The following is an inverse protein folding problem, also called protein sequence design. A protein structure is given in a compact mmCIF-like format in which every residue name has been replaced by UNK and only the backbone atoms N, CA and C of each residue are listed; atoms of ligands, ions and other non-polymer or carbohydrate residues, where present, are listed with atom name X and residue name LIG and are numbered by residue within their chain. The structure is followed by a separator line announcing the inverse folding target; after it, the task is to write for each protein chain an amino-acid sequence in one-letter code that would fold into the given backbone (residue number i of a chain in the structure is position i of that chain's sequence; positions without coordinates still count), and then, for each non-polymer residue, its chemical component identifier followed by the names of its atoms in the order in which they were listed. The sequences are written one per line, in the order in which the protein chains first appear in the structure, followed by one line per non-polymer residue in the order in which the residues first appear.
data_IF_557671109489
#
_entry.id   IF_557671109489
#
_cell.length_a   1.000
_cell.length_b   1.000
_cell.length_c   1.000
_cell.angle_alpha   90.00
_cell.angle_beta   90.00
_cell.angle_gamma   90.00
#
_symmetry.space_group_name_H-M   'P 1'
#
loop_
_entity.id
_entity.type
_entity.pdbx_description
1 polymer ?
#
# COMPACT_ATOMS: atom_id res chain seq x y z
N UNK A 1 -9.04 -5.72 11.18
CA UNK A 1 -8.57 -6.48 9.98
C UNK A 1 -9.12 -7.55 9.91
N UNK A 2 -10.37 -7.76 9.10
CA UNK A 2 -11.11 -8.52 8.69
C UNK A 2 -10.11 -9.94 7.44
N UNK A 3 -9.06 -10.51 7.83
CA UNK A 3 -8.63 -11.59 7.62
C UNK A 3 -9.01 -12.91 7.62
N UNK A 4 -9.02 -13.50 6.88
CA UNK A 4 -9.36 -15.00 6.82
C UNK A 4 -8.11 -15.59 6.34
N UNK A 5 -7.80 -16.38 7.52
CA UNK A 5 -6.74 -17.64 7.49
C UNK A 5 -6.79 -18.58 6.28
N UNK A 6 -6.28 -18.50 5.54
CA UNK A 6 -6.51 -18.89 3.80
C UNK A 6 -5.57 -20.88 4.50
N UNK A 7 -4.41 -21.36 5.32
CA UNK A 7 -4.04 -21.99 5.80
C UNK A 7 -2.39 -21.51 6.29
N UNK A 8 -1.76 -22.60 7.40
CA UNK A 8 -0.77 -22.36 7.75
C UNK A 8 0.40 -23.55 7.88
N UNK A 9 1.18 -23.14 7.57
CA UNK A 9 2.60 -24.21 7.18
C UNK A 9 3.61 -24.14 8.32
N UNK A 10 4.07 -25.60 8.45
CA UNK A 10 4.78 -25.94 9.75
C UNK A 10 6.04 -26.17 9.14
N UNK A 11 7.20 -25.78 9.21
CA UNK A 11 8.32 -25.78 9.25
C UNK A 11 9.33 -26.58 10.41
N UNK A 12 9.58 -27.69 10.56
CA UNK A 12 10.31 -28.24 11.66
C UNK A 12 11.86 -29.18 11.08
N UNK A 13 12.53 -28.80 12.06
CA UNK A 13 14.04 -29.12 11.72
C UNK A 13 13.71 -30.67 12.46
N UNK A 14 14.71 -31.42 10.97
CA UNK A 14 14.21 -32.97 11.22
C UNK A 14 14.85 -33.22 12.46
N UNK A 15 16.00 -33.21 13.18
CA UNK A 15 16.01 -33.53 14.40
C UNK A 15 15.08 -33.56 15.27
N UNK A 16 13.97 -33.11 14.93
CA UNK A 16 12.63 -32.75 16.31
C UNK A 16 11.47 -33.87 15.46
N UNK A 17 11.79 -34.67 14.27
CA UNK A 17 10.58 -35.04 14.12
C UNK A 17 10.63 -36.66 14.40
N UNK A 18 9.75 -37.14 15.37
CA UNK A 18 8.88 -38.17 15.91
C UNK A 18 8.62 -38.98 14.62
N UNK A 19 9.55 -40.18 14.19
CA UNK A 19 8.64 -41.12 13.13
C UNK A 19 7.70 -41.21 12.97
N UNK A 20 6.62 -41.14 13.79
CA UNK A 20 4.68 -41.67 13.80
C UNK A 20 4.79 -40.20 13.16
N UNK A 21 5.35 -38.96 12.90
CA UNK A 21 4.58 -37.63 12.93
C UNK A 21 5.28 -37.74 11.56
N UNK A 22 5.90 -38.29 11.21
CA UNK A 22 7.61 -37.82 9.65
C UNK A 22 5.63 -38.71 9.02
N UNK A 23 5.49 -40.32 9.36
CA UNK A 23 4.78 -41.34 8.51
C UNK A 23 3.12 -40.75 8.87
N UNK A 24 2.89 -40.05 9.71
CA UNK A 24 1.31 -39.06 9.19
C UNK A 24 1.41 -38.14 8.20
N UNK A 25 2.69 -37.41 8.32
CA UNK A 25 2.77 -36.25 7.12
C UNK A 25 2.96 -37.18 6.14
N UNK A 26 4.04 -38.02 6.11
CA UNK A 26 3.79 -38.52 4.59
C UNK A 26 2.26 -39.13 4.03
N UNK A 27 1.39 -39.76 4.85
CA UNK A 27 0.17 -40.27 4.77
C UNK A 27 -1.07 -39.52 4.43
N UNK A 28 -0.68 -38.10 5.13
CA UNK A 28 -1.32 -36.89 4.73
C UNK A 28 -1.20 -36.07 3.03
N UNK A 29 -0.06 -36.22 2.96
CA UNK A 29 0.76 -35.91 1.35
C UNK A 29 0.37 -36.38 0.41
N UNK A 30 0.06 -37.93 0.48
CA UNK A 30 -1.10 -38.94 -0.17
C UNK A 30 -2.68 -38.96 -0.02
N UNK A 31 -2.86 -38.72 0.74
CA UNK A 31 -4.36 -38.25 0.58
C UNK A 31 -4.64 -37.45 -0.40
N UNK A 32 -3.92 -35.96 -0.13
CA UNK A 32 -4.16 -35.12 -0.71
C UNK A 32 -4.11 -35.18 -2.05
N UNK A 33 -2.79 -35.79 -2.28
CA UNK A 33 -3.20 -36.27 -4.29
C UNK A 33 -3.60 -36.68 -4.80
N UNK A 34 -4.09 -38.21 -3.93
CA UNK A 34 -5.29 -38.71 -4.45
C UNK A 34 -6.74 -37.75 -4.28
N UNK A 35 -6.90 -36.82 -3.22
CA UNK A 35 -8.48 -35.98 -3.74
C UNK A 35 -7.39 -34.97 -4.48
N UNK A 36 -6.43 -34.40 -4.82
CA UNK A 36 -6.34 -33.26 -5.83
C UNK A 36 -6.65 -34.58 -7.72
N UNK A 37 -5.79 -35.56 -7.39
CA UNK A 37 -6.36 -35.94 -8.71
C UNK A 37 -7.82 -36.91 -8.91
N UNK A 38 -8.50 -36.99 -7.72
CA UNK A 38 -9.96 -37.20 -8.36
C UNK A 38 -10.73 -35.85 -8.79
N UNK A 39 -10.23 -34.79 -7.99
CA UNK A 39 -10.67 -33.72 -8.40
C UNK A 39 -10.64 -33.00 -10.16
N UNK A 40 -9.16 -33.27 -10.30
CA UNK A 40 -8.66 -33.31 -11.40
C UNK A 40 -9.35 -34.33 -12.35
N UNK A 41 -9.76 -35.26 -12.18
CA UNK A 41 -10.14 -36.26 -13.14
C UNK A 41 -11.73 -35.67 -13.52
N UNK A 42 -12.43 -35.41 -12.04
CA UNK A 42 -13.84 -35.00 -12.24
C UNK A 42 -14.15 -33.59 -13.47
N UNK A 43 -13.15 -32.84 -13.04
CA UNK A 43 -13.05 -31.22 -13.87
C UNK A 43 -12.69 -31.95 -15.19
N UNK A 44 -11.68 -32.73 -15.93
CA UNK A 44 -11.24 -33.03 -17.06
C UNK A 44 -12.88 -33.85 -17.43
N UNK A 45 -13.31 -34.79 -16.76
CA UNK A 45 -14.47 -35.15 -17.33
C UNK A 45 -15.95 -34.19 -17.85
N UNK A 46 -15.94 -33.02 -17.31
CA UNK A 46 -16.70 -31.73 -17.01
C UNK A 46 -16.54 -31.32 -18.62
N UNK A 47 -15.16 -30.77 -18.56
CA UNK A 47 -14.54 -30.23 -19.74
C UNK A 47 -14.45 -30.91 -20.75
N UNK A 48 -14.82 -32.77 -21.05
CA UNK A 48 -14.95 -33.05 -22.01
C UNK A 48 -16.34 -33.18 -22.79
N UNK A 49 -17.56 -33.06 -21.24
CA UNK A 49 -18.78 -32.72 -21.73
C UNK A 49 -19.12 -31.39 -22.30
N UNK A 50 -18.49 -30.51 -21.66
CA UNK A 50 -18.94 -28.85 -22.87
C UNK A 50 -18.12 -28.73 -23.67
N UNK A 51 -17.11 -29.86 -24.32
CA UNK A 51 -16.85 -29.67 -25.87
C UNK A 51 -18.19 -30.48 -26.41
N UNK A 52 -18.97 -30.99 -26.14
CA UNK A 52 -19.83 -31.74 -26.95
C UNK A 52 -20.94 -30.38 -27.74
N UNK A 53 -20.77 -29.36 -26.57
CA UNK A 53 -21.53 -28.30 -27.31
C UNK A 53 -20.77 -27.29 -28.54
N UNK A 54 -19.52 -27.86 -28.96
CA UNK A 54 -19.04 -27.12 -29.98
C UNK A 54 -18.70 -27.76 -31.42
N UNK A 55 -18.60 -26.70 -32.32
CA UNK A 55 -18.87 -27.70 -33.67
C UNK A 55 -17.77 -28.18 -33.74
N UNK A 56 -18.03 -29.05 -34.89
CA UNK A 56 -17.27 -30.42 -34.84
C UNK A 56 -15.91 -30.37 -35.72
N UNK A 57 -15.88 -28.91 -36.82
CA UNK A 57 -14.69 -28.96 -37.17
C UNK A 57 -13.17 -28.54 -36.03
N UNK A 58 -13.83 -27.55 -34.68
CA UNK A 58 -12.90 -27.46 -33.71
C UNK A 58 -12.81 -28.33 -32.86
N UNK A 59 -13.63 -29.35 -32.42
CA UNK A 59 -13.51 -30.29 -31.55
C UNK A 59 -12.39 -31.09 -31.56
N UNK A 60 -11.75 -31.44 -32.65
CA UNK A 60 -10.55 -32.50 -32.44
C UNK A 60 -9.61 -31.54 -31.99
N UNK A 61 -9.34 -30.69 -32.35
CA UNK A 61 -7.71 -29.78 -32.16
C UNK A 61 -7.95 -29.22 -30.72
N UNK A 62 -9.58 -28.68 -30.15
CA UNK A 62 -9.74 -28.52 -28.60
C UNK A 62 -9.20 -29.73 -27.68
N UNK A 63 -9.83 -30.69 -28.31
CA UNK A 63 -9.81 -32.57 -27.43
C UNK A 63 -8.50 -32.70 -27.57
N UNK A 64 -7.62 -32.38 -28.27
CA UNK A 64 -6.39 -32.72 -28.36
C UNK A 64 -5.61 -31.88 -27.40
N UNK A 65 -5.66 -30.55 -27.06
CA UNK A 65 -5.07 -29.70 -26.11
C UNK A 65 -6.08 -29.52 -24.69
N UNK A 66 -6.70 -30.17 -24.58
CA UNK A 66 -7.43 -30.26 -23.66
C UNK A 66 -6.73 -31.73 -22.56
N UNK A 67 -6.45 -32.60 -23.48
CA UNK A 67 -5.66 -33.89 -23.55
C UNK A 67 -4.67 -33.06 -22.45
N UNK A 68 -3.70 -32.46 -23.32
CA UNK A 68 -2.37 -32.45 -23.08
C UNK A 68 -2.02 -31.52 -21.80
N UNK A 69 -2.72 -30.22 -21.56
CA UNK A 69 -3.31 -29.26 -20.70
C UNK A 69 -3.52 -30.49 -19.07
N UNK A 70 -4.63 -31.35 -19.40
CA UNK A 70 -4.80 -32.52 -18.44
C UNK A 70 -3.61 -33.28 -18.20
N UNK A 71 -3.21 -33.80 -18.79
CA UNK A 71 -1.76 -34.28 -18.64
C UNK A 71 -0.33 -33.94 -17.82
N UNK A 72 -0.43 -32.47 -18.42
CA UNK A 72 0.80 -32.03 -17.73
C UNK A 72 0.11 -31.26 -16.47
N UNK A 73 -1.04 -31.13 -15.98
CA UNK A 73 -1.46 -30.99 -14.85
C UNK A 73 -1.28 -32.09 -13.73
N UNK A 74 -1.40 -33.23 -14.57
CA UNK A 74 -1.05 -34.45 -13.72
C UNK A 74 0.36 -34.92 -12.99
N UNK A 75 0.98 -34.39 -13.83
CA UNK A 75 2.73 -34.84 -13.87
C UNK A 75 3.62 -33.43 -12.91
N UNK A 76 2.44 -32.03 -13.08
CA UNK A 76 2.71 -31.15 -12.23
C UNK A 76 2.36 -31.63 -10.74
N UNK A 77 0.91 -32.19 -10.23
CA UNK A 77 0.80 -32.44 -9.04
C UNK A 77 1.62 -33.90 -8.68
N UNK A 78 1.97 -34.64 -9.03
CA UNK A 78 2.81 -35.78 -9.13
C UNK A 78 4.41 -35.04 -8.33
N UNK A 79 4.43 -34.30 -9.07
CA UNK A 79 5.85 -33.23 -9.28
C UNK A 79 6.07 -32.78 -7.63
N UNK A 80 4.72 -32.04 -7.52
CA UNK A 80 5.25 -31.12 -6.28
C UNK A 80 4.74 -32.06 -5.22
N UNK A 81 3.94 -33.21 -5.21
CA UNK A 81 3.79 -34.30 -3.99
C UNK A 81 5.22 -34.50 -4.06
N UNK A 82 5.62 -35.51 -4.58
CA UNK A 82 7.16 -36.07 -4.55
C UNK A 82 8.21 -35.08 -3.67
N UNK A 83 8.33 -33.71 -4.67
CA UNK A 83 9.26 -32.54 -3.96
C UNK A 83 8.83 -32.35 -2.06
N UNK A 84 7.56 -32.76 -2.04
CA UNK A 84 6.97 -32.62 -0.67
C UNK A 84 7.25 -33.27 0.07
N UNK A 85 7.38 -34.87 -0.62
CA UNK A 85 7.62 -35.92 0.74
C UNK A 85 9.09 -36.26 0.45
N UNK A 86 9.84 -35.35 -0.72
CA UNK A 86 11.31 -35.27 -0.61
C UNK A 86 11.59 -34.05 0.81
N UNK A 87 10.97 -33.24 0.76
CA UNK A 87 11.29 -31.75 1.82
C UNK A 87 11.14 -32.98 2.84
N UNK A 88 10.12 -33.16 3.59
CA UNK A 88 10.04 -34.09 4.68
C UNK A 88 10.82 -34.61 4.85
N UNK A 89 11.91 -35.45 4.35
CA UNK A 89 12.57 -36.58 4.29
C UNK A 89 13.86 -35.94 4.63
N UNK A 90 14.07 -34.69 4.54
CA UNK A 90 15.34 -33.97 4.48
C UNK A 90 15.25 -32.76 5.79
N UNK A 91 14.14 -32.48 5.75
CA UNK A 91 13.83 -31.70 6.91
C UNK A 91 13.97 -30.74 6.20
N UNK A 92 13.12 -28.96 7.13
CA UNK A 92 12.94 -27.98 6.57
C UNK A 92 14.80 -27.27 6.76
N UNK A 93 15.39 -26.48 6.78
CA UNK A 93 16.04 -25.35 6.40
C UNK A 93 16.22 -24.51 7.28
N UNK A 94 16.29 -24.47 8.95
CA UNK A 94 16.10 -23.82 9.86
C UNK A 94 17.48 -22.57 10.46
N UNK A 95 17.29 -21.38 10.64
CA UNK A 95 18.30 -20.69 11.33
C UNK A 95 18.73 -21.76 12.88
N UNK A 96 20.46 -21.81 13.15
CA UNK A 96 20.68 -22.32 14.27
C UNK A 96 19.73 -22.92 15.82
N UNK A 97 18.98 -21.24 15.82
CA UNK A 97 18.69 -21.14 17.04
C UNK A 97 16.94 -22.08 16.92
N UNK A 98 16.65 -21.99 16.18
CA UNK A 98 14.92 -22.05 15.20
C UNK A 98 14.54 -23.31 15.52
N UNK A 99 13.81 -24.06 16.47
CA UNK A 99 13.01 -25.32 16.12
C UNK A 99 12.23 -25.47 15.00
N UNK A 100 11.36 -24.83 15.21
CA UNK A 100 10.04 -24.90 14.39
C UNK A 100 9.89 -23.26 14.00
N UNK A 101 9.31 -23.26 12.74
CA UNK A 101 8.31 -21.93 12.19
C UNK A 101 6.91 -22.17 11.82
N UNK A 102 6.42 -21.14 12.31
CA UNK A 102 4.89 -21.72 11.78
C UNK A 102 4.22 -20.27 10.52
N UNK A 103 4.82 -20.27 9.76
CA UNK A 103 3.89 -19.63 8.55
C UNK A 103 2.30 -19.66 8.29
N UNK A 104 1.64 -18.41 9.36
CA UNK A 104 -0.17 -18.37 8.94
C UNK A 104 -0.20 -17.10 7.65
N UNK A 105 -0.51 -17.95 6.51
CA UNK A 105 -1.08 -17.18 5.51
C UNK A 105 -2.38 -16.63 5.95
N UNK A 106 -2.23 -15.28 5.62
CA UNK A 106 -3.68 -14.28 5.77
C UNK A 106 -4.39 -13.72 4.56
N UNK A 107 -5.29 -13.87 4.24
CA UNK A 107 -6.37 -12.99 3.02
C UNK A 107 -7.15 -12.06 3.39
N UNK A 108 -7.20 -10.62 2.24
CA UNK A 108 -8.02 -10.17 3.20
C UNK A 108 -8.44 -9.21 1.59
N UNK A 109 -9.41 -9.41 1.51
CA UNK A 109 -10.21 -8.60 -0.15
C UNK A 109 -10.08 -7.23 0.07
N UNK A 110 -9.25 -6.45 -0.32
CA UNK A 110 -9.44 -4.76 -0.42
C UNK A 110 -10.19 -4.23 -1.34
N UNK A 111 -11.22 -3.49 -1.27
CA UNK A 111 -12.40 -2.68 -2.26
C UNK A 111 -11.64 -1.15 -2.47
N UNK A 112 -11.67 -0.59 -3.41
CA UNK A 112 -11.34 0.91 -3.57
C UNK A 112 -12.21 1.64 -2.24
N UNK A 113 -11.01 2.44 -1.73
CA UNK A 113 -11.74 3.39 -0.81
C UNK A 113 -10.69 4.90 -1.17
N UNK A 114 -11.45 5.91 -0.41
CA UNK A 114 -11.18 7.22 -0.44
C UNK A 114 -9.25 7.23 -0.32
N UNK A 115 -8.62 7.40 -0.29
CA UNK A 115 -7.33 8.01 -0.76
C UNK A 115 -6.65 6.68 -1.63
N UNK A 116 -7.20 5.83 -2.01
CA UNK A 116 -6.50 4.81 -2.72
C UNK A 116 -5.92 5.04 -4.08
N UNK A 117 -4.87 4.78 -4.54
CA UNK A 117 -4.58 5.35 -6.04
C UNK A 117 -4.87 4.64 -7.30
N UNK A 118 -5.17 5.52 -8.45
CA UNK A 118 -5.43 5.17 -9.14
C UNK A 118 -4.60 5.86 -10.76
N UNK A 119 -4.46 4.68 -11.98
CA UNK A 119 -4.30 5.50 -13.38
C UNK A 119 -4.45 5.08 -14.26
N UNK A 120 -4.59 6.05 -15.21
CA UNK A 120 -4.24 5.01 -16.88
C UNK A 120 -3.27 5.10 -16.86
N UNK A 121 -3.14 4.51 -18.03
CA UNK A 121 -1.83 4.23 -19.35
C UNK A 121 -1.50 5.25 -19.26
N UNK A 122 -1.67 6.42 -19.78
CA UNK A 122 -1.19 7.50 -20.15
C UNK A 122 -0.67 7.96 -19.19
N UNK A 123 -0.16 7.75 -17.54
CA UNK A 123 0.17 8.76 -16.71
C UNK A 123 -0.69 9.17 -15.83
N UNK A 124 -1.71 9.49 -16.40
CA UNK A 124 -3.06 10.13 -15.36
C UNK A 124 -3.27 9.67 -14.14
N UNK A 125 -2.30 10.00 -12.97
CA UNK A 125 -2.36 9.39 -11.99
C UNK A 125 -2.98 10.06 -11.00
N UNK A 126 -3.72 9.56 -9.70
CA UNK A 126 -4.60 10.61 -9.09
C UNK A 126 -5.04 9.33 -7.76
N UNK A 127 -5.17 10.17 -6.92
CA UNK A 127 -6.12 9.89 -5.49
C UNK A 127 -7.32 9.27 -5.80
N UNK A 128 -8.54 9.02 -5.28
CA UNK A 128 -9.88 8.52 -4.90
C UNK A 128 -10.24 9.96 -4.26
N UNK A 129 -11.16 11.00 -4.22
CA UNK A 129 -10.60 12.14 -3.46
C UNK A 129 -12.67 11.67 -3.00
N UNK A 130 -13.29 11.45 -3.52
CA UNK A 130 -14.67 11.12 -2.99
C UNK A 130 -15.12 10.28 -3.97
N UNK A 131 -16.33 9.33 -2.88
CA UNK A 131 -16.89 8.09 -3.58
C UNK A 131 -18.32 8.36 -3.51
N UNK A 132 -19.17 9.10 -4.44
CA UNK A 132 -20.22 9.54 -4.83
C UNK A 132 -21.39 8.28 -5.14
N UNK A 133 -22.54 8.44 -4.46
CA UNK A 133 -23.93 7.21 -5.03
C UNK A 133 -23.72 7.64 -6.34
N UNK A 134 -24.53 6.36 -6.53
CA UNK A 134 -25.17 6.41 -8.40
C UNK A 134 -25.82 7.33 -8.70
N UNK A 135 -26.92 8.13 -8.00
CA UNK A 135 -27.67 8.82 -8.34
C UNK A 135 -27.25 10.29 -7.95
N UNK A 136 -26.06 10.80 -7.06
CA UNK A 136 -25.39 11.80 -7.45
C UNK A 136 -24.42 12.04 -8.77
N UNK A 137 -24.13 11.12 -9.51
CA UNK A 137 -23.36 10.92 -10.44
C UNK A 137 -23.87 11.57 -11.46
N UNK A 138 -23.00 12.14 -12.74
CA UNK A 138 -23.43 12.92 -13.83
C UNK A 138 -24.15 11.26 -14.67
N UNK A 139 -24.92 11.94 -15.35
CA UNK A 139 -25.57 10.67 -16.15
C UNK A 139 -25.89 11.28 -17.82
N UNK A 140 -26.09 10.47 -18.49
CA UNK A 140 -25.87 10.68 -19.47
C UNK A 140 -27.56 10.51 -20.26
N UNK A 141 -27.80 11.37 -21.24
CA UNK A 141 -29.50 11.36 -21.90
C UNK A 141 -30.34 10.04 -21.61
N UNK A 142 -29.62 8.54 -21.77
CA UNK A 142 -30.15 7.27 -21.87
C UNK A 142 -30.42 7.14 -20.01
N UNK A 143 -30.16 7.94 -19.17
CA UNK A 143 -30.15 7.49 -17.63
C UNK A 143 -29.19 6.94 -17.23
N UNK A 144 -27.81 6.55 -18.05
CA UNK A 144 -26.73 5.69 -17.74
C UNK A 144 -25.52 6.41 -16.76
N UNK A 145 -25.49 6.31 -15.12
CA UNK A 145 -24.59 6.99 -14.48
C UNK A 145 -23.15 7.13 -14.91
N UNK A 146 -21.91 7.82 -15.00
CA UNK A 146 -21.02 8.26 -15.45
C UNK A 146 -19.94 7.42 -14.23
N UNK A 147 -19.18 6.40 -14.21
CA UNK A 147 -17.84 5.13 -13.06
C UNK A 147 -17.21 6.45 -12.70
N UNK A 148 -16.46 7.22 -13.23
CA UNK A 148 -15.58 8.26 -12.99
C UNK A 148 -15.22 9.51 -13.59
N UNK A 149 -14.92 10.48 -12.63
CA UNK A 149 -14.73 11.76 -13.33
C UNK A 149 -13.77 12.21 -13.09
N UNK A 150 -12.88 12.55 -14.36
CA UNK A 150 -11.52 12.94 -14.66
C UNK A 150 -11.12 14.62 -14.55
N UNK A 151 -10.86 15.32 -14.02
CA UNK A 151 -10.27 16.51 -13.77
C UNK A 151 -9.55 17.28 -15.52
N UNK A 152 -10.13 17.86 -16.59
CA UNK A 152 -9.50 18.62 -17.62
C UNK A 152 -8.24 19.14 -17.21
N UNK A 153 -7.83 19.96 -16.60
CA UNK A 153 -6.82 20.50 -16.25
C UNK A 153 -5.52 19.76 -16.58
N UNK A 154 -5.36 18.29 -15.77
CA UNK A 154 -4.25 17.37 -15.62
C UNK A 154 -3.71 17.25 -17.12
N UNK A 155 -5.03 17.56 -18.28
CA UNK A 155 -4.10 16.60 -19.92
C UNK A 155 -3.37 17.85 -19.95
N UNK A 156 -4.03 19.26 -20.44
CA UNK A 156 -2.51 20.20 -21.25
C UNK A 156 -1.35 20.22 -20.57
N UNK A 157 -1.02 20.63 -19.68
CA UNK A 157 0.10 20.35 -18.45
C UNK A 157 1.12 19.35 -18.81
N UNK A 158 0.42 18.29 -19.17
CA UNK A 158 1.39 16.55 -19.40
C UNK A 158 1.18 16.40 -20.85
N UNK A 159 0.52 16.81 -21.78
CA UNK A 159 0.75 16.77 -22.99
C UNK A 159 0.50 15.15 -23.62
N UNK A 160 -0.34 14.17 -22.33
CA UNK A 160 -0.99 12.95 -22.75
C UNK A 160 -2.40 12.97 -23.36
N UNK A 161 -2.26 13.40 -24.27
CA UNK A 161 -3.61 13.92 -25.52
C UNK A 161 -3.94 12.08 -26.05
N UNK A 162 -2.99 11.67 -26.20
CA UNK A 162 -3.66 9.79 -25.90
C UNK A 162 -4.37 9.26 -25.50
N UNK A 163 -4.78 9.76 -23.88
CA UNK A 163 -5.73 8.90 -23.28
C UNK A 163 -7.48 9.85 -24.03
N UNK A 164 -7.37 10.75 -24.53
CA UNK A 164 -8.54 11.39 -25.05
C UNK A 164 -8.87 10.28 -25.99
N UNK A 165 -7.89 10.35 -27.21
CA UNK A 165 -7.79 9.35 -28.40
C UNK A 165 -8.03 8.07 -27.57
N UNK A 166 -8.12 7.46 -26.55
CA UNK A 166 -8.16 6.58 -25.81
C UNK A 166 -10.15 6.32 -25.82
N UNK A 167 -10.10 7.58 -24.82
CA UNK A 167 -11.97 7.75 -24.56
C UNK A 167 -12.53 7.56 -25.87
N UNK A 168 -12.61 8.12 -26.72
CA UNK A 168 -13.02 8.33 -27.94
C UNK A 168 -13.08 7.25 -28.92
N UNK A 169 -12.19 6.31 -29.27
CA UNK A 169 -12.01 4.93 -29.15
C UNK A 169 -12.87 4.16 -28.54
N UNK A 170 -12.73 4.37 -27.09
CA UNK A 170 -13.58 3.14 -26.54
C UNK A 170 -14.73 3.69 -26.32
N UNK A 171 -15.44 4.23 -26.65
CA UNK A 171 -16.64 4.67 -26.54
C UNK A 171 -17.21 4.16 -27.75
N UNK A 172 -16.71 4.64 -29.01
CA UNK A 172 -17.15 4.21 -30.51
C UNK A 172 -17.09 2.19 -30.15
N UNK A 173 -15.87 1.76 -29.56
CA UNK A 173 -15.49 0.36 -29.91
C UNK A 173 -17.34 -0.15 -28.57
N UNK A 174 -17.29 0.36 -27.91
CA UNK A 174 -18.53 -0.24 -26.84
C UNK A 174 -19.68 -0.64 -26.97
N UNK A 175 -19.73 1.27 -28.02
CA UNK A 175 -20.95 1.12 -28.88
C UNK A 175 -21.12 0.14 -30.60
N UNK A 176 -20.34 -0.48 -30.64
CA UNK A 176 -20.30 -1.23 -31.58
C UNK A 176 -20.30 -2.48 -31.64
N UNK A 177 -19.57 -2.93 -30.18
CA UNK A 177 -19.64 -4.05 -29.34
C UNK A 177 -18.33 -4.83 -30.32
N UNK A 178 -17.34 -3.79 -30.40
CA UNK A 178 -15.77 -4.04 -30.70
C UNK A 178 -14.66 -4.13 -29.66
N UNK A 179 -13.98 -4.69 -29.71
CA UNK A 179 -12.75 -4.31 -29.29
C UNK A 179 -11.31 -4.05 -30.20
N UNK A 180 -10.93 -2.52 -29.98
CA UNK A 180 -9.86 -2.10 -30.76
C UNK A 180 -8.37 -2.45 -30.73
N UNK A 181 -7.51 -2.90 -31.42
CA UNK A 181 -6.01 -3.02 -31.30
C UNK A 181 -5.34 -2.43 -31.66
N UNK A 182 -4.67 -0.94 -31.15
CA UNK A 182 -3.59 -0.18 -31.76
C UNK A 182 -2.29 -0.29 -31.30
N UNK A 183 -1.34 -0.80 -32.26
CA UNK A 183 -0.35 -1.46 -32.45
C UNK A 183 1.06 0.41 -31.81
N UNK A 184 1.78 -0.02 -30.98
CA UNK A 184 2.78 1.21 -30.43
C UNK A 184 3.14 1.81 -31.82
N UNK A 185 2.78 3.13 -32.14
CA UNK A 185 3.88 3.41 -33.56
C UNK A 185 2.79 3.52 -34.42
N UNK A 186 2.49 2.48 -34.87
CA UNK A 186 1.61 2.75 -35.61
C UNK A 186 -0.22 1.86 -35.22
N UNK A 187 -0.42 3.60 -34.80
CA UNK A 187 -1.84 3.35 -34.14
C UNK A 187 -2.64 4.13 -35.05
N UNK A 188 -3.96 3.83 -35.16
CA UNK A 188 -5.33 4.60 -35.47
C UNK A 188 -4.79 6.23 -35.64
N UNK A 189 -4.98 6.42 -37.01
CA UNK A 189 -5.17 8.28 -36.71
C UNK A 189 -6.14 8.31 -36.52
N UNK A 190 -5.94 10.18 -36.04
CA UNK A 190 -6.99 10.77 -35.47
C UNK A 190 -8.31 11.11 -36.63
N UNK A 191 -8.28 10.91 -37.64
CA UNK A 191 -8.93 10.68 -38.75
C UNK A 191 -9.46 9.67 -38.89
N UNK A 192 -9.23 8.54 -39.11
CA UNK A 192 -9.89 7.08 -38.42
C UNK A 192 -10.41 6.78 -37.17
N UNK A 193 -9.98 7.56 -35.91
CA UNK A 193 -10.80 7.43 -34.77
C UNK A 193 -11.87 7.90 -35.28
N UNK A 194 -12.79 9.05 -35.66
CA UNK A 194 -13.33 10.12 -36.22
C UNK A 194 -14.59 9.29 -37.21
N UNK A 195 -13.87 8.64 -37.85
CA UNK A 195 -14.28 7.65 -39.42
C UNK A 195 -15.03 6.73 -38.22
N UNK A 196 -14.11 5.89 -37.19
CA UNK A 196 -14.80 5.02 -36.42
C UNK A 196 -16.03 5.32 -35.30
N UNK A 197 -15.92 6.94 -34.92
CA UNK A 197 -17.12 7.58 -34.08
C UNK A 197 -18.00 7.69 -34.98
N UNK A 198 -18.20 8.26 -36.11
CA UNK A 198 -19.20 8.19 -37.03
C UNK A 198 -19.72 7.29 -37.11
N UNK A 199 -19.24 6.14 -37.61
CA UNK A 199 -20.47 4.61 -37.34
C UNK A 199 -20.90 4.16 -36.30
N UNK A 200 -20.26 3.91 -35.50
CA UNK A 200 -20.70 4.10 -34.07
C UNK A 200 -22.20 5.23 -34.05
N UNK A 201 -22.05 6.31 -34.04
CA UNK A 201 -22.88 7.45 -34.30
C UNK A 201 -24.32 6.86 -34.83
N UNK A 202 -23.73 6.48 -36.73
CA UNK A 202 -24.78 5.91 -37.30
C UNK A 202 -25.51 4.73 -36.61
N UNK A 203 -24.77 3.60 -36.26
CA UNK A 203 -25.45 2.58 -35.18
C UNK A 203 -26.86 3.25 -34.71
N UNK A 204 -26.20 4.00 -33.51
CA UNK A 204 -27.27 4.83 -32.72
C UNK A 204 -28.68 5.17 -33.31
N UNK A 205 -27.87 6.29 -34.42
CA UNK A 205 -29.11 6.47 -35.40
C UNK A 205 -30.07 5.84 -35.72
N UNK A 206 -29.61 4.27 -36.54
CA UNK A 206 -30.46 3.54 -36.70
C UNK A 206 -31.07 2.86 -36.32
N UNK A 207 -30.87 2.99 -34.69
CA UNK A 207 -31.43 2.15 -33.45
C UNK A 207 -32.76 3.32 -32.74
N UNK A 208 -32.55 4.26 -33.37
CA UNK A 208 -33.60 5.33 -33.55
C UNK A 208 -33.54 6.47 -32.13
N UNK A 209 -31.93 6.32 -32.00
CA UNK A 209 -31.79 7.70 -30.77
C UNK A 209 -31.89 8.77 -31.58
N UNK A 210 -32.56 10.18 -31.25
CA UNK A 210 -32.28 11.44 -31.47
C UNK A 210 -31.13 12.02 -31.60
N UNK A 211 -31.13 12.83 -32.81
CA UNK A 211 -29.28 13.71 -32.95
C UNK A 211 -29.02 14.51 -31.66
N UNK A 212 -29.90 14.79 -31.15
CA UNK A 212 -29.51 15.55 -29.90
C UNK A 212 -28.99 14.85 -28.58
N UNK A 213 -29.31 13.50 -28.60
CA UNK A 213 -28.73 12.86 -27.65
C UNK A 213 -27.50 12.08 -28.24
N UNK A 214 -26.98 12.23 -29.48
CA UNK A 214 -25.75 12.10 -30.17
C UNK A 214 -24.53 12.62 -29.62
N UNK A 215 -23.50 12.26 -29.62
CA UNK A 215 -22.04 12.75 -29.04
C UNK A 215 -21.60 13.93 -30.49
N UNK A 216 -20.69 14.82 -30.42
CA UNK A 216 -20.31 15.30 -31.36
C UNK A 216 -18.88 14.33 -31.57
N UNK A 217 -18.33 14.94 -32.79
CA UNK A 217 -17.31 13.80 -33.61
C UNK A 217 -15.93 13.82 -32.80
N UNK A 218 -15.85 14.91 -31.89
CA UNK A 218 -14.97 14.22 -30.56
C UNK A 218 -15.64 13.58 -29.45
N UNK A 219 -16.23 13.07 -29.69
CA UNK A 219 -17.15 12.47 -28.47
C UNK A 219 -17.51 13.11 -27.55
N UNK A 220 -17.92 14.38 -27.62
CA UNK A 220 -18.92 15.37 -26.98
C UNK A 220 -20.13 15.01 -26.51
N UNK A 221 -20.83 14.75 -25.32
CA UNK A 221 -22.22 14.95 -25.42
C UNK A 221 -22.60 15.94 -23.97
N UNK A 222 -24.00 16.25 -24.49
CA UNK A 222 -24.74 16.83 -22.98
C UNK A 222 -24.64 15.75 -21.88
N UNK A 223 -24.83 16.05 -20.68
CA UNK A 223 -24.61 15.72 -19.44
C UNK A 223 -25.78 16.10 -18.73
N UNK A 224 -26.25 15.21 -18.00
CA UNK A 224 -26.95 16.16 -16.69
C UNK A 224 -26.25 15.88 -15.44
N UNK A 225 -27.01 16.70 -14.46
CA UNK A 225 -26.54 16.46 -13.01
C UNK A 225 -27.15 15.68 -12.40
N UNK A 226 -27.14 14.98 -11.95
CA UNK A 226 -27.33 13.52 -10.88
C UNK A 226 -28.86 14.67 -9.70
N UNK A 227 -27.79 15.46 -9.22
CA UNK A 227 -28.50 16.41 -7.92
C UNK A 227 -29.81 16.90 -8.29
N UNK A 228 -29.25 17.89 -9.34
CA UNK A 228 -30.80 18.85 -9.93
C UNK A 228 -31.45 18.29 -11.02
N UNK A 229 -30.68 17.41 -11.63
CA UNK A 229 -31.57 16.95 -12.95
C UNK A 229 -31.42 18.25 -14.05
N UNK A 230 -31.02 18.97 -13.77
CA UNK A 230 -30.42 20.09 -14.91
C UNK A 230 -29.37 19.78 -15.86
N UNK A 231 -29.18 19.91 -17.35
CA UNK A 231 -28.09 20.11 -18.37
C UNK A 231 -26.77 20.58 -18.05
N UNK A 232 -25.61 20.35 -18.27
CA UNK A 232 -24.51 20.55 -18.23
C UNK A 232 -24.45 22.34 -19.25
N UNK A 233 -24.16 23.11 -18.62
CA UNK A 233 -23.93 24.30 -19.80
C UNK A 233 -23.11 24.27 -21.60
N UNK A 234 -22.21 23.13 -20.51
CA UNK A 234 -21.13 23.09 -22.35
C UNK A 234 -21.44 21.66 -22.35
N UNK A 235 -20.99 21.07 -23.69
CA UNK A 235 -20.88 19.47 -23.95
C UNK A 235 -19.49 18.41 -23.76
N UNK A 236 -19.76 17.78 -22.49
CA UNK A 236 -18.73 16.78 -21.95
C UNK A 236 -17.92 16.01 -22.88
N UNK A 237 -16.46 15.91 -22.98
CA UNK A 237 -16.17 14.66 -23.42
C UNK A 237 -16.77 13.19 -22.70
N UNK A 238 -16.71 11.84 -23.39
CA UNK A 238 -17.34 10.61 -22.72
C UNK A 238 -16.67 10.29 -23.20
N UNK A 239 -16.65 8.79 -22.82
CA UNK A 239 -15.86 7.30 -23.02
C UNK A 239 -15.66 6.51 -22.56
N UNK A 240 -14.80 5.54 -22.64
CA UNK A 240 -14.36 4.24 -21.64
C UNK A 240 -13.04 4.42 -21.93
N UNK A 241 -12.59 4.28 -20.95
CA UNK A 241 -11.08 4.29 -20.18
C UNK A 241 -10.42 3.65 -20.09
N UNK A 242 -9.39 2.53 -19.87
CA UNK A 242 -8.64 1.65 -19.17
C UNK A 242 -8.02 2.54 -17.58
N UNK A 243 -8.60 2.17 -16.90
CA UNK A 243 -7.53 2.36 -15.51
C UNK A 243 -7.08 1.53 -14.55
N UNK A 244 -6.23 1.61 -14.31
CA UNK A 244 -5.27 0.77 -13.00
C UNK A 244 -5.48 0.83 -11.49
N UNK A 245 -5.71 0.27 -10.82
CA UNK A 245 -5.28 0.15 -9.43
C UNK A 245 -4.40 0.18 -9.02
N UNK A 246 -3.58 1.07 -7.89
CA UNK A 246 -1.97 1.02 -7.83
C UNK A 246 -1.93 0.39 -6.22
N UNK A 247 -0.78 -0.31 -6.24
CA UNK A 247 -0.41 -1.04 -4.71
C UNK A 247 -0.39 0.06 -3.56
N UNK A 248 -0.49 1.23 -3.84
CA UNK A 248 -0.17 2.69 -3.24
C UNK A 248 -1.25 2.78 -2.56
N UNK A 249 -1.75 1.84 -1.28
CA UNK A 249 -3.42 1.84 -0.88
C UNK A 249 -2.92 3.10 0.62
N UNK A 250 -4.05 3.53 0.88
CA UNK A 250 -4.58 4.52 2.01
C UNK A 250 -3.80 3.71 3.43
N UNK A 251 -4.62 2.26 3.76
CA UNK A 251 -4.56 1.42 5.11
C UNK A 251 -2.95 1.17 5.36
N UNK A 252 -2.16 1.20 4.03
CA UNK A 252 -0.98 1.25 4.17
C UNK A 252 -0.09 2.03 4.31
N UNK A 253 -0.51 3.35 4.08
CA UNK A 253 0.11 4.66 4.16
C UNK A 253 -0.04 5.14 6.11
N UNK A 254 -1.84 5.06 6.07
CA UNK A 254 -1.68 5.83 7.60
C UNK A 254 -1.23 5.63 8.95
N UNK A 255 -0.68 6.29 9.28
CA UNK A 255 0.40 5.96 10.84
C UNK A 255 0.53 6.99 11.85
N UNK A 256 -0.50 6.49 12.89
CA UNK A 256 -0.22 7.62 14.20
C UNK A 256 0.14 6.70 15.64
N UNK A 257 1.13 7.76 16.22
CA UNK A 257 1.74 7.26 17.56
C UNK A 257 1.51 8.34 18.47
N UNK A 258 1.13 7.48 19.53
CA UNK A 258 1.23 8.87 20.83
C UNK A 258 2.26 8.29 21.84
N UNK A 259 2.38 6.81 22.20
CA UNK A 259 4.04 6.87 23.12
C UNK A 259 4.53 5.06 21.80
N UNK A 260 5.77 4.91 22.27
CA UNK A 260 6.12 3.52 21.51
C UNK A 260 7.81 3.61 21.96
N UNK A 261 8.04 2.94 21.38
CA UNK A 261 9.55 2.27 21.49
C UNK A 261 10.26 3.06 21.17
N UNK A 262 11.81 3.25 21.65
CA UNK A 262 12.74 4.21 22.04
C UNK A 262 14.29 3.88 21.61
N UNK A 263 15.03 4.38 21.16
CA UNK A 263 16.77 3.61 20.54
C UNK A 263 17.13 4.19 22.18
N UNK A 264 18.09 2.78 22.31
CA UNK A 264 18.91 2.65 23.48
C UNK A 264 19.90 4.08 23.77
N UNK A 265 20.23 4.25 22.99
CA UNK A 265 21.76 5.12 23.11
C UNK A 265 20.85 6.78 23.47
N UNK A 266 20.30 6.80 22.42
CA UNK A 266 19.56 8.46 22.36
C UNK A 266 18.46 8.98 22.94
N UNK A 267 17.51 7.72 23.23
CA UNK A 267 16.25 7.67 23.77
C UNK A 267 15.26 8.41 23.23
N UNK A 268 15.68 8.60 21.64
CA UNK A 268 14.51 9.33 20.53
C UNK A 268 13.03 8.11 20.08
N UNK A 269 12.13 9.17 19.91
CA UNK A 269 11.35 7.74 19.26
C UNK A 269 12.32 6.61 18.12
N UNK A 270 11.86 5.68 17.88
CA UNK A 270 12.49 4.58 16.86
C UNK A 270 11.45 5.22 15.53
N UNK A 271 12.22 5.05 14.42
CA UNK A 271 11.46 5.24 13.20
C UNK A 271 10.79 3.99 12.52
N UNK A 272 9.98 4.55 11.82
CA UNK A 272 9.12 3.52 10.67
C UNK A 272 7.51 2.83 11.25
N UNK A 273 6.85 3.13 10.55
CA UNK A 273 5.63 2.24 10.76
C UNK A 273 5.24 1.17 11.10
N UNK A 274 6.07 0.43 11.24
CA UNK A 274 6.53 -1.05 11.57
C UNK A 274 6.60 -1.38 13.13
N UNK A 275 7.26 -0.24 13.23
CA UNK A 275 7.75 -0.39 14.99
C UNK A 275 6.97 0.62 16.11
N UNK A 276 6.30 0.67 15.38
CA UNK A 276 4.86 1.96 16.01
C UNK A 276 5.99 3.65 15.91
N UNK A 277 6.92 4.08 15.17
CA UNK A 277 7.54 4.72 14.98
C UNK A 277 7.33 6.28 15.07
N UNK A 278 7.87 7.44 15.25
CA UNK A 278 7.82 8.60 15.58
C UNK A 278 8.15 9.54 14.20
N UNK A 279 7.61 10.07 13.99
CA UNK A 279 7.89 11.00 12.52
C UNK A 279 8.81 11.95 12.93
N UNK A 280 10.09 12.25 11.45
CA UNK A 280 11.13 12.43 11.81
C UNK A 280 10.47 14.29 11.94
N UNK A 281 11.00 15.07 12.83
CA UNK A 281 10.99 16.64 13.20
C UNK A 281 12.45 16.53 12.71
N UNK A 282 12.72 17.32 11.35
CA UNK A 282 13.82 17.28 10.61
C UNK A 282 14.44 19.19 11.18
N UNK A 283 15.82 19.77 10.30
CA UNK A 283 15.95 20.68 10.45
C UNK A 283 15.08 22.22 9.77
N UNK A 284 14.57 21.83 8.69
CA UNK A 284 13.78 22.48 7.56
C UNK A 284 12.13 22.72 8.81
N UNK A 285 12.04 21.78 9.44
CA UNK A 285 11.20 22.01 10.10
C UNK A 285 11.15 22.84 11.74
N UNK A 286 12.36 22.81 11.93
CA UNK A 286 13.17 23.17 13.05
C UNK A 286 12.44 24.89 12.69
N UNK A 287 13.33 25.08 11.86
CA UNK A 287 13.25 26.77 11.23
C UNK A 287 11.78 26.99 11.26
N UNK A 288 11.18 26.33 10.41
CA UNK A 288 9.55 26.71 10.16
C UNK A 288 9.23 27.20 11.35
N UNK A 289 9.41 26.34 12.68
CA UNK A 289 8.38 26.81 14.16
C UNK A 289 9.17 27.92 14.32
N UNK A 290 10.65 28.40 14.39
CA UNK A 290 11.52 29.27 14.90
C UNK A 290 10.98 30.85 14.01
N UNK A 291 10.58 30.39 13.09
CA UNK A 291 10.19 31.53 12.13
C UNK A 291 8.64 32.13 12.28
N UNK A 292 8.11 31.29 13.05
CA UNK A 292 6.41 31.56 13.62
C UNK A 292 6.70 31.96 15.28
N UNK A 293 8.26 31.95 15.46
CA UNK A 293 8.78 32.90 16.85
C UNK A 293 8.03 31.53 18.04
N UNK A 294 7.28 30.30 17.61
CA UNK A 294 6.49 29.57 18.57
C UNK A 294 7.96 28.92 19.59
N UNK A 295 8.30 29.05 20.58
CA UNK A 295 9.74 28.87 21.31
C UNK A 295 8.66 27.68 21.87
N UNK A 296 7.78 27.99 22.76
CA UNK A 296 7.54 26.72 23.82
C UNK A 296 6.71 25.64 22.88
N UNK A 297 6.54 25.52 21.38
CA UNK A 297 6.15 24.06 20.87
C UNK A 297 7.78 23.64 20.46
N UNK A 298 8.61 24.77 20.04
CA UNK A 298 9.64 23.74 19.53
C UNK A 298 10.37 23.13 21.08
N UNK A 299 10.30 24.30 22.52
CA UNK A 299 10.88 23.44 23.14
C UNK A 299 10.35 21.98 23.22
N UNK A 300 9.04 21.67 22.96
CA UNK A 300 7.95 20.82 23.47
C UNK A 300 9.07 19.54 22.63
N UNK A 301 8.76 19.79 20.95
CA UNK A 301 9.18 19.18 20.32
C UNK A 301 10.52 18.66 20.66
N UNK A 302 11.40 19.23 20.73
CA UNK A 302 13.47 18.69 20.98
C UNK A 302 13.30 18.39 22.29
N UNK A 303 12.28 18.16 23.28
CA UNK A 303 12.28 17.54 24.66
C UNK A 303 11.22 16.67 25.22
N UNK A 304 10.13 17.15 25.81
CA UNK A 304 9.09 16.15 26.25
C UNK A 304 8.32 15.13 25.10
N UNK A 305 8.41 15.21 24.32
CA UNK A 305 7.98 14.55 22.87
C UNK A 305 9.29 13.33 21.72
N UNK A 306 10.13 13.93 22.58
CA UNK A 306 11.54 13.35 22.31
C UNK A 306 12.29 12.91 23.00
N UNK A 307 13.25 13.26 23.62
CA UNK A 307 14.24 12.29 24.17
C UNK A 307 14.52 12.49 25.48
N UNK A 308 13.58 14.00 26.24
CA UNK A 308 13.34 14.07 27.54
C UNK A 308 13.05 12.87 28.48
N UNK A 309 13.23 11.70 28.95
CA UNK A 309 13.10 10.66 29.72
C UNK A 309 12.35 10.85 30.85
N UNK A 310 12.59 11.92 31.70
CA UNK A 310 12.18 12.53 33.00
C UNK A 310 10.68 13.07 32.51
N UNK A 311 10.84 14.27 31.66
CA UNK A 311 10.21 15.37 31.22
C UNK A 311 8.54 14.43 30.72
N UNK A 312 8.85 13.38 29.64
CA UNK A 312 8.23 12.57 29.17
C UNK A 312 6.87 11.96 29.93
N UNK A 313 7.33 11.18 31.16
CA UNK A 313 6.90 10.51 31.85
C UNK A 313 5.82 11.56 32.72
N UNK A 314 6.50 12.63 33.59
CA UNK A 314 6.05 13.99 34.42
C UNK A 314 4.75 14.16 32.97
N UNK A 315 4.81 14.90 31.57
CA UNK A 315 4.12 15.29 30.81
C UNK A 315 2.98 14.42 30.81
N UNK A 316 3.02 12.86 30.93
CA UNK A 316 1.96 12.16 30.25
C UNK A 316 0.81 11.82 31.76
N UNK A 317 1.40 11.41 33.01
CA UNK A 317 1.02 11.76 33.80
C UNK A 317 -0.06 13.14 34.33
N UNK A 318 1.07 14.21 33.45
CA UNK A 318 -0.26 15.35 33.58
C UNK A 318 -1.07 15.46 33.10
N UNK A 319 -0.58 15.28 31.96
CA UNK A 319 -2.45 14.68 30.85
C UNK A 319 -3.15 13.83 31.65
N UNK A 320 -2.71 12.77 31.93
CA UNK A 320 -3.77 12.07 32.55
C UNK A 320 -4.68 12.37 33.75
N UNK A 321 -4.17 13.44 34.70
CA UNK A 321 -4.51 13.81 35.77
C UNK A 321 -5.12 15.21 35.12
N UNK A 322 -4.99 15.70 34.11
CA UNK A 322 -5.88 17.13 33.48
C UNK A 322 -4.35 18.28 34.42
N UNK A 323 -3.59 18.03 35.20
CA UNK A 323 -3.00 19.14 35.55
C UNK A 323 -1.36 19.52 34.36
N UNK A 324 -1.47 21.22 34.75
CA UNK A 324 -0.39 21.93 33.50
C UNK A 324 0.68 21.11 33.54
N UNK A 325 1.50 21.01 32.57
CA UNK A 325 2.52 20.39 32.13
C UNK A 325 4.09 20.94 32.72
N UNK A 326 5.17 20.00 33.59
CA UNK A 326 6.27 20.06 34.07
C UNK A 326 6.86 21.16 32.80
N UNK A 327 8.35 21.93 33.38
CA UNK A 327 9.09 22.34 32.88
C UNK A 327 9.57 21.14 31.82
N UNK A 328 9.96 21.38 30.98
CA UNK A 328 11.26 20.53 30.46
C UNK A 328 12.66 20.52 31.12
N UNK A 329 13.05 19.08 30.87
CA UNK A 329 14.58 18.94 31.50
C UNK A 329 15.84 19.10 30.16
N UNK A 330 16.76 18.44 30.67
CA UNK A 330 18.05 18.27 29.63
C UNK A 330 17.90 17.32 28.62
N UNK A 331 17.46 17.63 26.96
CA UNK A 331 17.67 16.17 25.95
C UNK A 331 18.69 15.43 26.66
N UNK A 332 18.16 14.03 26.56
CA UNK A 332 18.84 12.73 26.41
C UNK A 332 20.31 13.23 25.45
N UNK A 333 20.35 13.48 24.55
CA UNK A 333 20.66 13.75 23.25
C UNK A 333 22.34 14.61 23.13
N UNK A 334 21.57 15.66 24.29
CA UNK A 334 23.02 16.83 24.76
C UNK A 334 23.65 16.43 25.56
N UNK A 335 23.48 15.04 26.42
CA UNK A 335 23.87 14.22 27.20
C UNK A 335 25.23 13.77 26.91
N UNK A 336 24.75 12.95 25.46
CA UNK A 336 25.09 12.02 24.84
C UNK A 336 26.25 12.28 24.32
N UNK A 337 26.06 13.75 23.59
CA UNK A 337 27.05 14.28 22.77
C UNK A 337 28.32 15.16 23.58
N UNK A 338 27.99 15.31 25.08
CA UNK A 338 28.80 15.60 26.44
C UNK A 338 30.12 14.76 26.31
N UNK A 339 29.07 13.27 26.42
CA UNK A 339 29.82 12.30 26.51
C UNK A 339 30.98 11.85 25.32
N UNK A 340 29.99 12.11 24.30
CA UNK A 340 31.26 11.72 23.12
C UNK A 340 32.35 12.49 23.35
N UNK A 341 32.26 13.97 23.22
CA UNK A 341 33.28 14.92 23.24
C UNK A 341 34.40 15.06 24.51
N UNK A 342 34.08 14.04 25.61
CA UNK A 342 34.52 13.76 26.38
C UNK A 342 35.42 12.56 26.11
N UNK A 343 34.88 11.57 25.66
CA UNK A 343 35.42 10.05 25.10
C UNK A 343 36.44 10.46 24.08
N UNK A 344 36.64 12.03 23.32
CA UNK A 344 37.50 12.23 22.58
C UNK A 344 38.65 13.10 23.57
N UNK A 345 39.07 13.11 24.25
CA UNK A 345 39.82 13.86 25.64
C UNK A 345 39.54 15.39 25.79
N UNK A 346 38.33 16.00 25.09
CA UNK A 346 37.72 17.36 25.36
C UNK A 346 37.00 17.13 26.73
N UNK A 347 37.71 18.77 27.69
CA UNK A 347 37.15 19.02 28.86
C UNK A 347 35.58 19.37 28.57
N UNK A 348 34.43 19.40 28.35
CA UNK A 348 33.62 19.94 28.48
C UNK A 348 32.32 20.18 29.70
N UNK A 349 31.82 21.43 29.97
CA UNK A 349 31.56 21.74 31.31
C UNK A 349 30.40 22.79 31.41
N UNK A 350 29.70 22.61 31.60
CA UNK A 350 28.01 23.18 31.73
C UNK A 350 28.39 24.49 32.70
N UNK A 351 28.40 25.99 32.27
CA UNK A 351 29.32 26.92 33.22
C UNK A 351 27.55 27.86 33.76
N UNK A 352 27.16 28.06 34.31
CA UNK A 352 26.15 28.84 34.77
C UNK A 352 26.46 30.31 34.83
N UNK A 353 25.84 31.04 33.48
CA UNK A 353 26.28 32.43 33.57
C UNK A 353 25.50 33.16 34.88
N UNK A 354 26.89 33.84 35.94
CA UNK A 354 26.50 34.63 36.91
C UNK A 354 27.45 33.98 38.36
N UNK A 355 27.88 33.16 37.98
CA UNK A 355 29.24 32.28 38.92
C UNK A 355 30.53 32.48 38.45
N UNK A 356 30.27 33.71 37.71
CA UNK A 356 32.16 34.04 37.62
C UNK A 356 32.34 34.76 39.25
N UNK A 357 32.66 34.49 40.15
CA UNK A 357 33.46 35.32 41.29
C UNK A 357 33.54 34.69 42.61
N UNK A 358 33.46 33.31 42.60
CA UNK A 358 33.66 33.07 44.01
C UNK A 358 35.07 32.07 43.55
N UNK A 359 36.05 31.30 44.10
CA UNK A 359 37.00 30.51 43.88
C UNK A 359 37.11 29.41 44.49
N UNK A 360 37.64 28.40 43.96
CA UNK A 360 38.48 27.55 44.76
C UNK A 360 39.62 26.55 43.85
N UNK A 361 40.81 27.30 44.08
CA UNK A 361 41.47 26.55 43.32
C UNK A 361 42.29 25.14 44.33
N UNK A 362 42.28 23.77 43.89
CA UNK A 362 42.92 22.76 44.14
C UNK A 362 44.08 22.88 45.06
N UNK A 363 43.93 23.44 46.85
CA UNK A 363 44.43 23.79 47.74
C UNK A 363 44.03 22.22 48.58
N UNK A 364 45.19 21.29 48.94
CA UNK A 364 45.22 20.31 49.93
C UNK A 364 44.07 19.76 50.27
N UNK A 365 44.02 17.94 50.02
CA UNK A 365 43.28 17.45 50.79
C UNK A 365 44.37 16.52 51.83
N UNK A 366 45.43 17.33 52.42
CA UNK A 366 45.78 16.75 53.67
C UNK A 366 46.01 17.07 54.62
N UNK A 367 45.20 18.33 54.97
CA UNK A 367 44.94 19.15 56.56
C UNK A 367 43.80 19.10 57.25
N UNK A 368 42.67 18.08 56.55
CA UNK A 368 41.68 18.09 57.15
C UNK A 368 41.82 16.44 57.82
N UNK A 369 43.05 15.46 58.19
CA UNK A 369 43.31 14.52 59.50
C UNK A 369 43.85 14.70 60.15
N UNK A 370 44.61 15.90 60.58
CA UNK A 370 45.45 16.34 61.53
C UNK A 370 45.19 17.08 62.15
N UNK A 371 43.90 17.51 62.71
CA UNK A 371 43.02 18.46 63.04
C UNK A 371 41.96 17.43 64.27
N UNK A 372 41.37 16.71 64.02
CA UNK A 372 40.49 15.45 64.28
C UNK A 372 41.14 14.51 65.41
N UNK A 373 42.84 14.42 65.68
CA UNK A 373 43.66 14.03 66.36
C UNK A 373 44.44 14.64 67.69
N UNK A 374 43.82 16.05 67.53
CA UNK A 374 43.97 16.58 69.35
C UNK A 374 42.86 17.42 69.73
N UNK A 375 41.73 16.89 70.25
CA UNK A 375 40.92 17.17 71.18
C UNK A 375 40.10 16.10 72.83
#
# INVERSE_FOLDING_TARGET
MTGKVIGTRVFVRREKLAKGDERKRLDAIQEKLDNDLSTLKQHKKESFEALESVSPAKRKDEKERLELFYEAMDEKLRADAAREKENVKQGDDLAVTVNKVVKVYLASRRKIQVGDKLAGRHGNKGVVAKILPEEDMPFLPDGTPLDVVLSPLGVPSRMNVGQLLETMLGWAGHTLGMQTINPVFDSATEEQIHDVVRQAKKHLKDQGVPEKYLPSDDCRITLYDGRTGEPFHEKVSIGYMYILKLNHLVEDKIHARSTGPYSLITRQPLGGKAQFGGQRFGEMEVWAIEGYGAAYMLQELLTVKSDDVQGRTKMYEAIIKGDAPSRPGTPESFKVLVKELQALGLSVELLKLGASGATEGKASKEDEKETAARK
#
